data_IF_525501682063
#
_entry.id   IF_525501682063
#
_cell.length_a   1.000
_cell.length_b   1.000
_cell.length_c   1.000
_cell.angle_alpha   90.00
_cell.angle_beta   90.00
_cell.angle_gamma   90.00
#
_symmetry.space_group_name_H-M   'P 1'
#
loop_
_entity.id
_entity.type
_entity.pdbx_description
1 polymer ?
#
# COMPACT_ATOMS: atom_id res chain seq x y z
N UNK A 1 0.33 -1.83 10.22
CA UNK A 1 -0.45 -2.72 9.23
C UNK A 1 0.90 -3.69 8.72
N UNK A 2 0.50 -5.08 9.05
CA UNK A 2 2.02 -6.08 9.07
C UNK A 2 1.56 -6.80 7.73
N UNK A 3 2.48 -7.17 6.95
CA UNK A 3 2.31 -7.92 5.67
C UNK A 3 3.78 -8.83 5.03
N UNK A 4 4.05 -9.92 4.65
CA UNK A 4 5.12 -10.38 4.55
C UNK A 4 5.17 -10.00 3.01
N UNK A 5 6.18 -9.44 2.34
CA UNK A 5 6.51 -9.61 1.00
C UNK A 5 7.30 -10.64 0.33
N UNK A 6 6.95 -11.54 -0.63
CA UNK A 6 8.00 -12.28 -0.68
C UNK A 6 8.07 -11.93 -2.40
N UNK A 7 9.16 -12.73 -2.82
CA UNK A 7 9.65 -12.19 -4.28
C UNK A 7 8.39 -13.05 -4.99
N UNK A 8 8.31 -14.38 -5.55
CA UNK A 8 7.82 -15.61 -6.52
C UNK A 8 6.07 -15.68 -5.52
N UNK A 9 5.09 -16.36 -6.15
CA UNK A 9 3.53 -16.75 -5.75
C UNK A 9 4.71 -18.13 -4.99
N UNK A 10 5.71 -18.77 -5.41
CA UNK A 10 5.95 -20.53 -5.01
C UNK A 10 6.21 -20.06 -3.37
N UNK A 11 7.45 -19.07 -3.67
CA UNK A 11 7.97 -18.47 -2.02
C UNK A 11 7.16 -18.32 -0.79
N UNK A 12 5.59 -17.32 -1.41
CA UNK A 12 4.50 -17.19 -0.76
C UNK A 12 3.85 -18.15 -0.13
N UNK A 13 3.70 -18.95 -1.23
CA UNK A 13 2.75 -20.71 -0.66
C UNK A 13 3.54 -21.75 0.24
N UNK A 14 5.07 -21.16 0.01
CA UNK A 14 6.10 -22.06 0.78
C UNK A 14 6.24 -21.08 2.38
N UNK A 15 5.27 -20.75 2.59
CA UNK A 15 5.46 -19.59 4.07
C UNK A 15 4.73 -20.63 4.77
N UNK A 16 3.09 -21.65 4.66
CA UNK A 16 1.95 -22.41 5.06
C UNK A 16 2.23 -23.05 4.47
N UNK A 17 1.99 -24.60 5.47
CA UNK A 17 1.60 -25.72 5.17
C UNK A 17 0.11 -26.08 5.39
N UNK A 18 -0.65 -27.39 4.38
CA UNK A 18 -2.02 -28.00 5.63
C UNK A 18 -1.47 -29.25 5.73
N UNK A 19 -2.00 -29.89 6.11
CA UNK A 19 -2.58 -31.33 6.03
C UNK A 19 -3.33 -31.29 5.44
N UNK A 20 -3.95 -33.10 5.15
CA UNK A 20 -4.95 -33.56 4.33
C UNK A 20 -6.40 -32.79 4.81
N UNK A 21 -6.38 -33.02 6.13
CA UNK A 21 -7.78 -32.18 6.60
C UNK A 21 -8.00 -30.62 6.23
N UNK A 22 -7.09 -29.93 5.53
CA UNK A 22 -6.95 -28.38 5.68
C UNK A 22 -6.72 -28.18 6.70
N UNK A 23 -6.27 -28.50 8.10
CA UNK A 23 -5.69 -27.56 8.51
C UNK A 23 -4.53 -27.35 8.70
N UNK A 24 -4.04 -26.12 9.28
CA UNK A 24 -2.38 -25.59 9.44
C UNK A 24 -1.57 -26.47 9.83
N UNK A 25 -0.40 -27.21 9.19
CA UNK A 25 0.38 -27.65 9.91
C UNK A 25 1.69 -26.77 10.55
N UNK A 26 1.37 -26.95 11.79
CA UNK A 26 2.30 -25.99 12.78
C UNK A 26 3.27 -26.46 13.10
N UNK A 27 4.03 -27.73 12.40
CA UNK A 27 5.30 -28.14 12.78
C UNK A 27 6.02 -27.76 11.49
N UNK A 28 5.73 -27.08 10.34
CA UNK A 28 6.26 -26.83 8.91
C UNK A 28 6.80 -24.97 9.07
N UNK A 29 7.33 -24.91 7.98
CA UNK A 29 7.51 -23.70 7.06
C UNK A 29 7.94 -22.66 8.42
N UNK A 30 6.71 -21.49 8.10
CA UNK A 30 7.00 -19.95 9.16
C UNK A 30 6.68 -20.88 9.95
N UNK A 31 5.77 -22.00 10.88
CA UNK A 31 5.49 -22.08 11.90
C UNK A 31 6.66 -22.75 13.06
N UNK A 32 6.98 -23.74 12.14
CA UNK A 32 8.16 -24.15 12.95
C UNK A 32 9.50 -23.25 12.92
N UNK A 33 10.07 -22.39 12.16
CA UNK A 33 10.42 -21.37 12.38
C UNK A 33 10.86 -20.37 13.44
N UNK A 34 9.13 -19.78 13.80
CA UNK A 34 8.40 -19.44 14.80
C UNK A 34 8.84 -20.03 15.89
N UNK A 35 8.98 -21.20 16.14
CA UNK A 35 8.65 -22.19 17.38
C UNK A 35 10.29 -22.21 17.74
N UNK A 36 11.12 -22.44 16.83
CA UNK A 36 12.69 -22.93 17.09
C UNK A 36 13.04 -21.60 17.94
N UNK A 37 12.59 -19.85 17.57
CA UNK A 37 12.63 -18.79 18.47
C UNK A 37 11.55 -18.77 19.42
N UNK A 38 10.84 -19.75 19.98
CA UNK A 38 10.15 -19.62 21.52
C UNK A 38 8.85 -19.04 21.02
N UNK A 39 8.81 -18.65 19.74
CA UNK A 39 7.43 -17.75 19.63
C UNK A 39 6.20 -18.80 18.76
N UNK A 40 5.27 -18.29 18.76
CA UNK A 40 3.70 -18.99 17.86
C UNK A 40 3.19 -17.84 16.97
N UNK A 41 2.90 -18.03 16.12
CA UNK A 41 2.17 -17.39 14.87
C UNK A 41 0.72 -17.76 15.02
N UNK A 42 -0.29 -17.10 15.92
CA UNK A 42 -1.82 -17.13 16.09
C UNK A 42 -2.44 -16.43 15.18
N UNK A 43 -2.18 -15.89 14.61
CA UNK A 43 -3.34 -14.68 13.90
C UNK A 43 -2.93 -15.23 12.24
N UNK A 44 -3.65 -14.65 11.41
CA UNK A 44 -3.42 -15.00 10.33
C UNK A 44 -2.91 -13.39 9.48
N UNK A 45 -1.71 -13.81 8.69
CA UNK A 45 -0.75 -13.02 7.74
C UNK A 45 -1.56 -12.51 6.64
N UNK A 46 -0.64 -11.47 6.04
CA UNK A 46 -1.10 -11.45 4.67
C UNK A 46 0.62 -11.70 3.89
N UNK A 47 0.43 -12.06 3.08
CA UNK A 47 1.96 -11.99 1.80
C UNK A 47 1.08 -11.63 0.79
N UNK A 48 2.34 -10.71 0.51
CA UNK A 48 2.24 -10.14 -1.01
C UNK A 48 3.77 -10.73 -2.23
N UNK A 49 3.32 -10.81 -3.23
CA UNK A 49 3.76 -11.98 -4.21
C UNK A 49 4.48 -10.81 -5.07
N UNK A 50 5.62 -9.76 -4.67
CA UNK A 50 6.05 -8.82 -5.80
C UNK A 50 5.96 -9.32 -7.26
N UNK A 51 6.04 -10.44 -7.76
CA UNK A 51 6.11 -10.62 -9.19
C UNK A 51 4.66 -10.77 -9.58
N UNK A 52 3.52 -11.17 -9.17
CA UNK A 52 2.74 -11.43 -9.55
C UNK A 52 1.20 -9.86 -8.88
N UNK A 53 2.25 -9.28 -8.51
CA UNK A 53 1.41 -7.95 -7.69
C UNK A 53 1.36 -7.12 -9.52
N UNK A 54 0.10 -6.33 -9.73
CA UNK A 54 -0.08 -5.69 -11.08
C UNK A 54 0.38 -4.22 -10.83
N UNK A 55 1.40 -3.65 -11.86
CA UNK A 55 2.28 -2.99 -11.64
C UNK A 55 1.30 -2.01 -12.17
N UNK A 56 1.63 -0.43 -11.67
CA UNK A 56 1.30 0.82 -12.01
C UNK A 56 1.87 0.75 -13.77
N UNK A 57 0.74 1.56 -14.64
CA UNK A 57 0.89 1.01 -16.04
C UNK A 57 1.47 2.95 -16.84
N UNK A 58 1.33 3.86 -15.68
CA UNK A 58 1.19 4.94 -15.89
C UNK A 58 2.65 5.73 -15.88
N UNK A 59 3.13 6.96 -16.39
CA UNK A 59 4.24 7.48 -16.42
C UNK A 59 5.19 7.39 -15.03
N UNK A 60 5.89 7.85 -15.13
CA UNK A 60 7.16 8.54 -13.61
C UNK A 60 7.06 9.89 -14.29
N UNK A 61 7.61 10.46 -12.89
CA UNK A 61 7.85 11.75 -12.66
C UNK A 61 9.37 12.20 -12.61
N UNK A 62 9.40 12.45 -14.57
CA UNK A 62 10.50 13.02 -15.25
C UNK A 62 11.60 12.10 -14.57
N UNK A 63 13.05 13.22 -14.28
CA UNK A 63 14.25 12.34 -13.77
C UNK A 63 14.22 12.24 -12.19
N UNK A 64 13.09 12.53 -11.29
CA UNK A 64 12.69 11.90 -9.92
C UNK A 64 14.08 10.70 -9.35
N UNK A 65 14.67 11.00 -8.28
CA UNK A 65 15.62 9.79 -7.90
C UNK A 65 14.93 8.84 -7.14
N UNK A 66 13.57 9.13 -6.68
CA UNK A 66 12.85 8.28 -6.09
C UNK A 66 12.19 7.38 -6.63
N UNK A 67 12.27 7.93 -7.99
CA UNK A 67 10.96 7.13 -9.31
C UNK A 67 9.62 7.28 -8.84
N UNK A 68 9.57 8.56 -8.61
CA UNK A 68 8.03 8.99 -8.14
C UNK A 68 6.74 8.80 -9.27
N UNK A 69 5.73 8.33 -9.07
CA UNK A 69 4.73 8.12 -9.86
C UNK A 69 4.17 9.58 -10.58
N UNK A 70 4.18 9.69 -12.06
CA UNK A 70 3.33 10.54 -12.50
C UNK A 70 1.65 10.34 -11.81
N UNK A 71 1.34 11.38 -10.63
CA UNK A 71 -0.26 11.21 -10.38
C UNK A 71 -0.56 11.91 -11.23
N UNK A 72 -1.85 12.25 -11.78
CA UNK A 72 -2.79 13.42 -12.74
C UNK A 72 -3.16 14.58 -11.14
N UNK A 73 -3.11 15.50 -11.20
CA UNK A 73 -3.59 16.53 -9.98
C UNK A 73 -4.75 16.58 -10.28
N UNK A 74 -5.32 16.45 -9.03
CA UNK A 74 -6.91 16.64 -8.81
C UNK A 74 -7.47 17.54 -9.43
N UNK A 75 -8.42 17.95 -10.71
CA UNK A 75 -9.11 18.89 -11.04
C UNK A 75 -10.74 18.89 -10.45
N UNK A 76 -10.92 19.60 -10.12
CA UNK A 76 -12.28 20.33 -9.40
C UNK A 76 -13.60 20.39 -10.68
N UNK A 77 -14.89 20.27 -10.70
CA UNK A 77 -15.66 20.45 -11.92
C UNK A 77 -15.40 22.10 -12.92
N UNK A 78 -14.68 23.06 -12.23
CA UNK A 78 -14.11 24.48 -12.72
C UNK A 78 -12.88 24.29 -13.19
N UNK A 79 -12.18 23.67 -13.19
CA UNK A 79 -10.74 23.02 -13.76
C UNK A 79 -9.47 23.47 -13.04
N UNK A 80 -9.86 23.98 -11.62
CA UNK A 80 -8.98 24.24 -10.65
C UNK A 80 -8.42 23.08 -9.53
N UNK A 81 -7.24 23.46 -9.18
CA UNK A 81 -6.85 22.07 -8.02
C UNK A 81 -7.63 21.92 -6.32
N UNK A 82 -8.18 21.40 -6.05
CA UNK A 82 -8.40 21.89 -4.67
C UNK A 82 -7.86 22.17 -3.94
N UNK A 83 -8.27 23.06 -3.20
CA UNK A 83 -7.24 23.25 -2.13
C UNK A 83 -6.55 22.96 -0.93
N UNK A 84 -5.50 22.63 -0.91
CA UNK A 84 -4.99 22.31 0.35
C UNK A 84 -4.81 20.60 0.19
N UNK A 85 -4.94 20.25 -1.61
CA UNK A 85 -3.77 19.28 -1.53
C UNK A 85 -2.17 19.37 -1.87
N UNK A 86 -1.88 18.31 -0.92
CA UNK A 86 -0.57 18.12 -0.59
C UNK A 86 0.17 17.38 -2.08
N UNK A 87 -0.31 16.06 -2.02
CA UNK A 87 0.26 15.21 -3.03
C UNK A 87 -0.62 13.53 -2.88
N UNK A 88 -0.18 12.74 -3.77
CA UNK A 88 -0.42 11.38 -3.58
C UNK A 88 0.44 10.74 -2.64
N UNK A 89 -0.32 9.70 -2.09
CA UNK A 89 0.36 9.01 -0.73
C UNK A 89 1.57 8.18 -0.89
N UNK A 90 1.09 7.72 -2.39
CA UNK A 90 2.60 6.13 -2.84
C UNK A 90 3.50 7.29 -3.08
N UNK A 91 3.66 8.94 -3.51
CA UNK A 91 4.76 9.48 -3.76
C UNK A 91 5.03 10.17 -2.35
N UNK A 92 4.49 9.83 -1.42
CA UNK A 92 5.38 10.46 -0.31
C UNK A 92 6.03 9.59 1.01
N UNK A 93 5.93 8.28 0.45
CA UNK A 93 7.18 7.45 0.88
C UNK A 93 8.33 7.32 0.11
N UNK A 94 9.54 7.78 0.76
CA UNK A 94 10.80 7.78 0.74
C UNK A 94 11.40 6.38 0.82
N UNK A 95 11.85 5.71 0.02
CA UNK A 95 12.70 4.31 -0.57
C UNK A 95 13.79 4.40 -0.20
N UNK A 96 14.79 3.49 0.44
CA UNK A 96 15.97 3.49 0.86
C UNK A 96 16.53 3.15 -0.63
N UNK A 97 18.07 3.31 -0.83
CA UNK A 97 18.64 3.28 -1.88
C UNK A 97 18.99 1.82 -2.39
N UNK A 98 18.96 0.69 -1.18
CA UNK A 98 19.16 -0.56 -2.00
C UNK A 98 17.62 -0.67 -1.91
N UNK A 99 16.31 0.07 -1.41
CA UNK A 99 14.98 -0.84 -2.46
C UNK A 99 14.39 -0.24 -3.06
N UNK A 100 15.15 0.89 -3.70
CA UNK A 100 15.05 1.23 -4.94
C UNK A 100 15.64 0.86 -6.18
N UNK A 101 16.83 -0.31 -5.73
CA UNK A 101 17.09 -0.95 -6.75
C UNK A 101 16.73 -2.37 -6.87
N UNK A 102 15.53 -2.44 -5.90
CA UNK A 102 14.38 -4.15 -5.92
C UNK A 102 14.12 -3.72 -7.05
N UNK A 103 13.72 -4.84 -7.53
CA UNK A 103 13.26 -5.21 -8.93
C UNK A 103 12.18 -6.36 -9.43
N UNK A 104 11.14 -6.41 -9.76
CA UNK A 104 10.57 -7.62 -10.23
C UNK A 104 11.69 -8.24 -11.69
N UNK A 105 11.35 -9.51 -12.05
CA UNK A 105 11.75 -10.08 -13.35
C UNK A 105 11.31 -8.92 -14.38
N UNK A 106 10.20 -8.57 -14.31
CA UNK A 106 10.18 -7.15 -15.64
C UNK A 106 10.17 -5.84 -15.46
N UNK A 107 11.46 -5.92 -14.49
CA UNK A 107 11.66 -4.66 -14.47
C UNK A 107 11.12 -3.64 -13.41
N UNK A 108 10.21 -3.97 -12.64
CA UNK A 108 9.26 -3.21 -11.83
C UNK A 108 9.84 -2.94 -10.54
N UNK A 109 10.21 -2.07 -9.79
CA UNK A 109 10.63 -1.35 -8.25
C UNK A 109 9.31 -1.49 -7.54
N UNK A 110 9.48 -1.71 -6.16
CA UNK A 110 8.56 -1.44 -5.30
C UNK A 110 7.12 -0.23 -5.18
N UNK A 111 7.56 0.67 -5.90
CA UNK A 111 6.42 2.12 -5.77
C UNK A 111 5.59 1.39 -6.28
N UNK A 112 6.12 1.31 -7.53
CA UNK A 112 4.83 0.52 -8.92
C UNK A 112 4.17 -0.47 -8.64
N UNK A 113 4.97 -0.99 -7.81
CA UNK A 113 4.17 -2.60 -7.52
C UNK A 113 3.47 -2.37 -5.81
N UNK A 114 4.39 -2.49 -5.15
CA UNK A 114 3.89 -3.18 -3.78
C UNK A 114 3.01 -2.24 -2.94
N UNK A 115 3.91 -0.68 -2.73
CA UNK A 115 3.49 0.65 -2.58
C UNK A 115 1.95 1.06 -3.33
N UNK A 116 1.95 1.22 -4.71
CA UNK A 116 1.00 1.32 -5.74
C UNK A 116 -0.50 0.13 -4.85
N UNK A 117 0.29 -1.00 -4.74
CA UNK A 117 -1.12 -1.88 -4.77
C UNK A 117 -1.70 -1.58 -2.69
N UNK A 118 -0.93 -1.03 -1.66
CA UNK A 118 -1.41 -0.28 -0.86
C UNK A 118 -1.79 1.02 -0.97
N UNK A 119 -1.72 1.72 -1.31
CA UNK A 119 -1.60 3.09 -1.57
C UNK A 119 -2.83 3.55 -3.54
N UNK A 120 -2.17 3.02 -3.81
CA UNK A 120 -2.64 3.65 -4.97
C UNK A 120 -2.72 4.87 -5.51
N UNK A 121 -3.73 5.49 -5.49
CA UNK A 121 -3.78 6.96 -6.14
C UNK A 121 -4.44 8.16 -4.89
N UNK A 122 -4.04 7.16 -3.68
CA UNK A 122 -4.91 8.05 -2.00
C UNK A 122 -4.30 9.49 -2.29
N UNK A 123 -4.76 10.40 -2.37
CA UNK A 123 -4.78 11.93 -2.39
C UNK A 123 -4.63 12.30 -0.57
N UNK A 124 -3.44 13.15 -0.45
CA UNK A 124 -3.43 14.11 1.14
C UNK A 124 -3.82 15.47 0.68
N UNK A 125 -4.97 15.72 2.07
CA UNK A 125 -5.04 16.80 1.80
C UNK A 125 -4.51 17.33 3.57
N UNK A 126 -4.23 18.68 3.60
CA UNK A 126 -3.93 19.41 4.72
C UNK A 126 -5.50 19.66 5.76
N UNK A 127 -6.09 19.26 5.58
CA UNK A 127 -7.60 19.89 6.86
C UNK A 127 -8.18 18.49 5.97
N UNK A 128 -9.27 18.46 6.65
CA UNK A 128 -10.51 17.23 6.92
C UNK A 128 -11.84 18.30 5.74
N UNK A 129 -11.65 19.49 6.07
CA UNK A 129 -12.36 20.45 5.30
C UNK A 129 -12.12 20.69 4.00
N UNK A 130 -10.67 20.86 3.72
CA UNK A 130 -10.05 20.71 1.69
C UNK A 130 -10.22 19.21 1.28
N UNK A 131 -10.48 18.35 2.37
CA UNK A 131 -10.57 17.13 1.70
C UNK A 131 -12.03 16.57 1.39
N UNK A 132 -13.01 17.10 2.23
CA UNK A 132 -14.57 17.08 2.01
C UNK A 132 -14.74 18.19 0.96
N UNK A 133 -13.91 19.50 0.53
CA UNK A 133 -14.19 20.48 -0.84
C UNK A 133 -14.13 19.13 -2.20
N UNK A 134 -12.69 18.66 -1.62
CA UNK A 134 -12.49 18.00 -2.71
C UNK A 134 -12.91 16.76 -3.35
N UNK A 135 -14.00 16.20 -2.33
CA UNK A 135 -14.53 14.38 -2.41
C UNK A 135 -14.94 14.71 -3.86
N UNK A 136 -15.48 15.59 -4.61
CA UNK A 136 -16.43 15.45 -5.85
C UNK A 136 -15.48 14.78 -6.92
N UNK A 137 -14.74 15.59 -6.71
CA UNK A 137 -13.07 15.35 -7.93
C UNK A 137 -12.17 14.05 -7.77
N UNK A 138 -12.82 13.47 -6.83
CA UNK A 138 -11.84 12.27 -6.54
C UNK A 138 -12.38 10.80 -6.64
N UNK A 139 -11.81 10.03 -7.67
CA UNK A 139 -11.77 8.33 -7.82
C UNK A 139 -11.28 7.77 -7.24
N UNK A 140 -10.52 7.96 -5.95
CA UNK A 140 -9.83 6.88 -5.40
C UNK A 140 -9.67 7.35 -3.55
N UNK A 141 -9.06 6.69 -2.87
CA UNK A 141 -9.09 7.02 -1.14
C UNK A 141 -8.59 8.47 -0.98
N UNK A 142 -8.49 9.21 -0.03
CA UNK A 142 -8.21 10.46 0.33
C UNK A 142 -8.18 10.20 1.98
N UNK A 143 -7.66 11.56 2.17
CA UNK A 143 -6.41 11.43 3.73
C UNK A 143 -7.07 12.72 3.98
N UNK A 144 -6.46 13.54 4.72
CA UNK A 144 -6.22 14.53 5.68
C UNK A 144 -5.49 14.48 6.74
N UNK A 145 -4.43 15.07 6.89
CA UNK A 145 -3.68 15.36 7.69
C UNK A 145 -3.98 15.36 9.27
N UNK A 146 -5.32 16.12 9.23
CA UNK A 146 -5.79 16.40 10.82
C UNK A 146 -7.09 15.17 10.81
N UNK A 147 -6.98 13.69 10.10
CA UNK A 147 -7.14 12.69 10.26
C UNK A 147 -8.27 12.32 9.77
N UNK A 148 -8.97 12.92 8.96
CA UNK A 148 -9.63 12.56 8.02
C UNK A 148 -9.52 11.59 7.34
N UNK A 149 -10.67 10.70 6.56
CA UNK A 149 -10.58 9.47 5.68
C UNK A 149 -11.21 9.15 4.75
N UNK A 150 -11.60 9.30 3.91
CA UNK A 150 -12.63 8.52 2.38
C UNK A 150 -11.88 7.57 2.44
N UNK A 151 -12.12 6.05 2.17
CA UNK A 151 -11.55 5.31 1.37
C UNK A 151 -12.03 4.77 -0.29
N UNK A 152 -13.08 5.49 -0.37
CA UNK A 152 -13.91 5.72 -1.71
C UNK A 152 -14.85 6.15 -1.70
N UNK A 153 -15.40 6.20 -2.95
CA UNK A 153 -16.46 7.29 -3.21
C UNK A 153 -17.88 6.90 -2.05
N UNK A 154 -18.49 7.25 -1.69
CA UNK A 154 -19.57 7.01 -0.78
C UNK A 154 -19.17 6.11 0.80
N UNK A 155 -17.74 5.97 1.01
CA UNK A 155 -17.69 5.29 2.46
C UNK A 155 -16.70 6.44 2.81
N UNK A 156 -17.07 6.16 4.18
CA UNK A 156 -16.15 7.11 5.04
C UNK A 156 -15.68 6.92 6.33
N UNK A 157 -14.48 7.12 6.82
CA UNK A 157 -14.68 6.24 8.32
C UNK A 157 -14.23 7.47 9.10
N UNK A 158 -15.31 7.56 10.08
CA UNK A 158 -15.74 8.33 11.65
C UNK A 158 -15.01 7.54 13.14
N UNK A 159 -15.21 8.83 13.34
CA UNK A 159 -15.02 8.06 15.21
C UNK A 159 -13.10 8.67 15.24
N UNK A 160 -12.74 8.32 16.47
CA UNK A 160 -11.61 8.65 17.03
C UNK A 160 -10.90 7.40 16.65
N UNK A 161 -9.78 8.23 16.02
CA UNK A 161 -8.33 7.51 15.42
C UNK A 161 -7.76 6.80 16.43
N UNK A 162 -7.52 5.12 16.61
CA UNK A 162 -6.83 4.65 17.73
C UNK A 162 -4.90 5.00 17.35
N UNK A 163 -4.47 5.85 18.26
CA UNK A 163 -3.06 5.89 18.25
C UNK A 163 -2.54 3.88 19.09
N UNK A 164 -2.76 3.20 18.55
CA UNK A 164 -2.57 2.28 19.34
C UNK A 164 -0.73 2.11 18.37
N UNK A 165 0.00 2.39 19.11
CA UNK A 165 1.62 2.20 18.28
C UNK A 165 1.98 0.70 18.74
#
# INVERSE_FOLDING_TARGET
>A
MFAVACRSFVTATALENYEQNGEVDCGQALHAAAAVCGNSIKSRFLVMCLEDLRPYTGKYEGSDPQRKLASPYPTLPRGNVPRGFIGCAVNMIDLEIDHLHTRTAAGHGLRETVLYRLLGEVQVYETRECMLEAHRCIKYGVVSLDGGILREKGVISLGYGSLSL
#
